data_IF_148227406336
#
_entry.id   IF_148227406336
#
_cell.length_a   1.000
_cell.length_b   1.000
_cell.length_c   1.000
_cell.angle_alpha   90.00
_cell.angle_beta   90.00
_cell.angle_gamma   90.00
#
_symmetry.space_group_name_H-M   'P 1'
#
loop_
_entity.id
_entity.type
_entity.pdbx_description
1 polymer ?
#
# COMPACT_ATOMS: atom_id res chain seq x y z
N UNK A 1 -0.44 -5.19 7.76
CA UNK A 1 -0.72 -5.19 6.41
C UNK A 1 -0.39 -3.59 5.83
N UNK A 2 0.23 -2.88 5.19
CA UNK A 2 0.42 -1.51 5.31
C UNK A 2 -0.19 -1.15 3.48
N UNK A 3 -1.05 -0.24 2.93
CA UNK A 3 -1.46 -0.07 2.15
C UNK A 3 -1.49 1.17 1.65
N UNK A 4 -0.91 1.59 0.29
CA UNK A 4 -1.05 2.97 -0.46
C UNK A 4 -2.05 2.61 -1.71
N UNK A 5 -3.07 3.55 -1.18
CA UNK A 5 -4.26 3.36 -2.38
C UNK A 5 -4.40 4.77 -2.75
N UNK A 6 -4.44 4.82 -4.27
CA UNK A 6 -4.63 5.90 -5.39
C UNK A 6 -5.40 5.48 -6.26
N UNK A 7 -5.54 4.41 -7.31
CA UNK A 7 -6.40 4.50 -7.96
C UNK A 7 -8.02 3.99 -7.75
N UNK A 8 -7.49 3.19 -6.84
CA UNK A 8 -9.06 2.90 -6.38
C UNK A 8 -9.96 3.76 -5.74
N UNK A 9 -9.36 4.98 -4.82
CA UNK A 9 -10.16 6.37 -4.80
C UNK A 9 -10.95 6.63 -5.47
N UNK A 10 -10.77 6.79 -6.62
CA UNK A 10 -11.85 7.24 -7.71
C UNK A 10 -12.77 6.37 -7.57
N UNK A 11 -13.25 4.94 -7.47
CA UNK A 11 -14.44 4.30 -7.40
C UNK A 11 -15.19 4.89 -6.23
N UNK A 12 -14.12 5.61 -5.21
CA UNK A 12 -14.89 6.59 -3.94
C UNK A 12 -15.41 7.80 -4.21
N UNK A 13 -15.30 8.26 -5.78
CA UNK A 13 -15.31 9.75 -5.78
C UNK A 13 -14.38 10.61 -5.72
N UNK A 14 -13.15 10.13 -5.31
CA UNK A 14 -12.19 10.70 -5.24
C UNK A 14 -11.42 11.26 -6.36
N UNK A 15 -11.42 13.08 -7.01
CA UNK A 15 -10.82 13.61 -7.57
C UNK A 15 -9.25 13.89 -7.72
N UNK A 16 -8.51 13.61 -8.80
CA UNK A 16 -7.36 13.65 -8.94
C UNK A 16 -6.40 12.87 -8.19
N UNK A 17 -6.98 11.07 -7.88
CA UNK A 17 -6.28 10.51 -6.88
C UNK A 17 -4.81 9.99 -7.65
N UNK A 18 -3.66 9.71 -6.60
CA UNK A 18 -2.64 9.28 -7.03
C UNK A 18 -2.99 8.10 -8.40
N UNK A 19 -2.08 8.31 -9.63
CA UNK A 19 -2.59 7.09 -10.28
C UNK A 19 -1.74 6.09 -10.03
N UNK A 20 -0.38 6.39 -9.53
CA UNK A 20 0.45 5.19 -9.49
C UNK A 20 1.09 5.30 -8.25
N UNK A 21 0.55 4.58 -7.13
CA UNK A 21 1.54 5.11 -5.79
C UNK A 21 2.51 3.91 -5.64
N UNK A 22 3.48 4.23 -5.42
CA UNK A 22 4.75 3.92 -4.43
C UNK A 22 4.99 3.50 -3.32
N UNK A 23 4.82 2.21 -2.79
CA UNK A 23 5.02 2.24 -0.98
C UNK A 23 6.45 1.87 -0.92
N UNK A 24 6.96 2.45 0.14
CA UNK A 24 7.94 1.68 0.20
C UNK A 24 7.73 1.72 2.14
N UNK A 25 8.57 0.45 2.93
CA UNK A 25 8.63 0.47 4.63
C UNK A 25 10.17 0.45 4.86
N UNK A 26 10.69 1.22 5.28
CA UNK A 26 12.00 1.12 6.27
C UNK A 26 12.10 1.35 7.96
N UNK A 27 12.96 0.88 8.29
CA UNK A 27 13.56 1.27 9.62
C UNK A 27 13.19 2.65 9.97
N UNK A 28 13.85 3.23 10.92
CA UNK A 28 14.07 4.15 11.72
C UNK A 28 15.14 4.90 11.09
N UNK A 29 16.12 3.85 10.88
CA UNK A 29 17.70 4.14 10.17
C UNK A 29 17.72 4.54 8.63
N UNK A 30 16.14 4.69 8.00
CA UNK A 30 15.96 4.39 6.61
C UNK A 30 16.78 3.27 5.78
N UNK A 31 16.33 2.16 6.21
CA UNK A 31 16.83 1.15 6.08
C UNK A 31 15.88 0.40 5.03
N UNK A 32 16.27 0.05 3.99
CA UNK A 32 14.72 -0.42 3.06
C UNK A 32 14.36 -1.98 3.70
N UNK A 33 13.30 -1.81 4.04
CA UNK A 33 12.66 -3.36 4.53
C UNK A 33 11.88 -3.99 3.46
N UNK A 34 10.73 -3.43 3.30
CA UNK A 34 10.08 -4.05 1.72
C UNK A 34 9.59 -2.45 0.94
N UNK A 35 9.11 -2.89 -0.32
CA UNK A 35 8.62 -1.81 -1.33
C UNK A 35 7.64 -2.12 -2.04
N UNK A 36 6.56 -1.62 -2.75
CA UNK A 36 5.59 -2.43 -3.59
C UNK A 36 4.88 -1.23 -4.54
N UNK A 37 4.97 -1.57 -5.92
CA UNK A 37 4.56 -1.16 -6.87
C UNK A 37 3.64 -1.81 -7.79
N UNK A 38 2.59 -1.50 -7.61
CA UNK A 38 1.17 -2.77 -8.57
C UNK A 38 1.56 -3.65 -6.81
N UNK A 39 0.04 -3.61 -6.41
CA UNK A 39 -0.15 -4.87 -5.27
C UNK A 39 -0.39 -6.33 -6.42
N UNK A 40 -1.11 -6.09 -6.82
CA UNK A 40 -1.36 -7.30 -7.83
C UNK A 40 -0.29 -8.40 -8.39
N UNK A 41 1.37 -7.82 -8.83
CA UNK A 41 2.09 -7.82 -9.52
C UNK A 41 3.04 -8.47 -8.10
N UNK A 42 2.94 -8.47 -7.30
CA UNK A 42 3.94 -8.67 -6.17
C UNK A 42 3.86 -10.64 -5.82
N UNK A 43 4.34 -10.71 -5.06
CA UNK A 43 4.59 -12.37 -4.75
C UNK A 43 3.67 -13.06 -4.43
N UNK A 44 2.74 -12.17 -3.42
CA UNK A 44 1.62 -12.93 -2.45
C UNK A 44 0.26 -12.10 -2.69
N UNK A 45 -0.34 -11.65 -3.45
CA UNK A 45 -1.40 -10.66 -3.76
C UNK A 45 -2.95 -11.69 -3.26
N UNK A 46 -2.60 -13.12 -3.09
CA UNK A 46 -3.98 -13.63 -2.53
C UNK A 46 -3.57 -13.16 -1.56
N UNK A 47 -2.51 -13.39 -0.79
CA UNK A 47 -2.64 -13.29 0.54
C UNK A 47 -3.00 -11.87 1.75
N UNK A 48 -2.57 -10.92 0.53
CA UNK A 48 -2.97 -9.48 0.70
C UNK A 48 -4.43 -9.53 0.37
N UNK A 49 -5.03 -9.90 -0.35
CA UNK A 49 -6.67 -10.03 -0.70
C UNK A 49 -6.94 -10.37 0.81
N UNK A 50 -6.85 -11.82 0.77
CA UNK A 50 -7.45 -12.14 2.51
C UNK A 50 -7.05 -11.74 3.36
N UNK A 51 -5.98 -11.21 3.69
CA UNK A 51 -5.65 -10.38 4.79
C UNK A 51 -6.47 -9.09 4.60
N UNK A 52 -6.30 -8.27 3.72
CA UNK A 52 -7.32 -7.33 3.69
C UNK A 52 -9.05 -7.39 4.05
N UNK A 53 -9.48 -8.01 3.52
CA UNK A 53 -10.68 -9.02 4.07
C UNK A 53 -10.63 -9.06 5.31
N UNK A 54 -9.61 -9.65 6.35
CA UNK A 54 -9.87 -10.06 7.28
C UNK A 54 -9.70 -9.07 8.30
N UNK A 55 -9.21 -7.94 7.86
CA UNK A 55 -8.71 -6.55 8.84
C UNK A 55 -10.10 -6.00 8.48
N UNK A 56 -10.90 -5.89 7.84
CA UNK A 56 -12.18 -5.06 6.90
C UNK A 56 -11.86 -3.78 6.23
N UNK A 57 -10.50 -3.98 5.45
CA UNK A 57 -10.21 -2.99 4.54
C UNK A 57 -11.25 -3.58 3.29
N UNK A 58 -11.24 -2.56 2.46
CA UNK A 58 -12.22 -2.74 1.29
C UNK A 58 -11.22 -3.00 0.60
N UNK A 59 -11.79 -4.53 -0.68
CA UNK A 59 -11.04 -4.76 -1.77
C UNK A 59 -10.69 -4.01 -2.65
N UNK A 60 -9.33 -4.18 -3.09
CA UNK A 60 -8.71 -3.34 -3.80
C UNK A 60 -8.85 -4.33 -5.68
N UNK A 61 -9.37 -3.54 -6.78
CA UNK A 61 -8.76 -4.44 -8.21
C UNK A 61 -8.02 -5.22 -8.44
N UNK A 62 -7.37 -6.02 -9.04
CA UNK A 62 -6.48 -7.16 -9.50
C UNK A 62 -5.65 -5.86 -10.42
N UNK A 63 -6.23 -5.27 -11.25
CA UNK A 63 -5.65 -4.43 -12.17
C UNK A 63 -5.01 -3.61 -11.74
N UNK A 64 -5.54 -2.50 -10.32
CA UNK A 64 -5.22 -1.53 -9.48
C UNK A 64 -3.53 -1.17 -9.48
N UNK A 65 -3.14 -0.36 -9.63
CA UNK A 65 -1.79 -0.10 -9.13
C UNK A 65 -1.19 0.82 -7.78
N UNK A 66 -2.18 0.54 -7.42
CA UNK A 66 -2.29 0.56 -5.30
C UNK A 66 -1.36 -0.31 -5.11
N UNK A 67 -0.74 0.10 -4.07
CA UNK A 67 0.07 -0.38 -3.22
C UNK A 67 -0.07 -1.59 -1.92
N UNK A 68 0.49 -2.63 -1.54
CA UNK A 68 0.31 -2.94 -0.57
C UNK A 68 1.59 -4.31 -0.13
N UNK A 69 2.02 -3.75 1.25
CA UNK A 69 2.96 -4.56 1.90
C UNK A 69 2.30 -5.71 3.20
N UNK A 70 2.52 -6.79 2.83
CA UNK A 70 2.26 -7.59 4.09
C UNK A 70 3.79 -8.23 4.48
N UNK A 71 3.34 -7.66 6.09
CA UNK A 71 5.23 -8.04 6.42
C UNK A 71 4.87 -8.33 8.04
N UNK A 72 5.51 -8.97 8.75
CA UNK A 72 5.95 -9.38 10.21
C UNK A 72 7.03 -8.36 10.48
N UNK A 73 6.64 -7.71 11.38
CA UNK A 73 7.70 -6.85 12.17
C UNK A 73 7.97 -7.25 13.56
N UNK A 74 9.43 -6.81 14.08
CA UNK A 74 9.53 -7.24 15.28
C UNK A 74 8.83 -5.77 16.15
N UNK A 75 8.84 -5.73 17.53
CA UNK A 75 8.96 -4.30 18.31
C UNK A 75 9.99 -3.10 17.91
N UNK A 76 9.80 -2.33 17.17
CA UNK A 76 10.26 -1.43 16.95
C UNK A 76 9.70 0.24 15.85
N UNK A 77 10.18 0.84 15.64
CA UNK A 77 9.99 2.00 15.19
C UNK A 77 10.16 2.08 13.71
N UNK A 78 9.20 2.65 12.66
CA UNK A 78 8.91 1.88 11.15
C UNK A 78 8.72 3.11 9.96
N UNK A 79 8.91 3.37 9.37
CA UNK A 79 8.45 4.50 8.58
C UNK A 79 8.15 4.15 7.15
N UNK A 80 6.45 4.15 7.09
CA UNK A 80 5.81 3.75 5.60
C UNK A 80 5.94 5.33 4.38
N UNK A 81 6.81 5.20 3.55
CA UNK A 81 6.91 6.02 2.38
C UNK A 81 5.68 5.69 1.51
N UNK A 82 5.19 6.77 0.81
CA UNK A 82 3.98 6.95 0.11
C UNK A 82 4.33 7.75 -0.80
N UNK A 83 4.77 7.45 -2.01
CA UNK A 83 4.78 8.72 -3.20
C UNK A 83 4.26 8.39 -4.20
N UNK A 84 4.24 8.81 -5.28
CA UNK A 84 3.79 9.11 -7.16
C UNK A 84 5.52 8.26 -7.56
N UNK A 85 5.11 7.27 -8.55
CA UNK A 85 5.94 6.84 -10.02
C UNK A 85 6.43 7.96 -10.57
N UNK A 86 7.89 8.24 -10.69
CA UNK A 86 8.34 9.31 -11.63
C UNK A 86 8.09 10.91 -10.99
N UNK A 87 8.17 10.69 -9.78
CA UNK A 87 7.82 12.15 -9.38
C UNK A 87 6.44 12.69 -9.33
N UNK A 88 5.17 12.03 -9.90
CA UNK A 88 3.88 12.12 -10.02
C UNK A 88 3.43 12.20 -8.56
N UNK A 89 2.40 13.42 -8.63
CA UNK A 89 1.57 13.72 -7.22
C UNK A 89 -0.10 13.67 -7.41
N UNK A 90 -0.33 13.19 -6.21
CA UNK A 90 -2.11 13.12 -6.46
C UNK A 90 -2.33 13.03 -4.90
N UNK A 91 -3.68 12.92 -4.79
CA UNK A 91 -4.21 12.38 -3.52
C UNK A 91 -4.21 10.41 -3.15
N UNK A 92 -3.28 10.57 -2.24
CA UNK A 92 -3.55 8.86 -1.93
C UNK A 92 -3.68 8.94 -0.74
N UNK A 93 -4.27 7.40 -0.09
CA UNK A 93 -4.39 7.36 1.31
C UNK A 93 -3.46 6.12 1.79
N UNK A 94 -3.00 6.40 2.99
CA UNK A 94 -1.94 5.57 3.60
C UNK A 94 -2.49 5.01 4.97
N UNK A 95 -2.75 3.42 4.89
CA UNK A 95 -3.53 2.95 5.74
C UNK A 95 -2.66 1.68 6.45
N UNK A 96 -2.76 1.69 7.24
CA UNK A 96 -2.12 0.76 8.59
C UNK A 96 -2.83 -0.16 9.42
N UNK A 97 -3.01 -1.92 8.85
CA UNK A 97 -3.73 -2.56 9.99
C UNK A 97 -2.55 -3.61 10.73
N UNK A 98 -2.72 -3.62 11.94
CA UNK A 98 -2.43 -4.82 12.89
C UNK A 98 -3.47 -5.97 12.12
N UNK A 99 -2.42 -6.98 11.65
CA UNK A 99 -3.05 -8.30 11.44
C UNK A 99 -2.97 -9.78 12.41
N UNK A 100 -4.09 -9.65 12.52
CA UNK A 100 -4.56 -10.79 14.08
C UNK A 100 -3.69 -12.02 13.30
#
# INVERSE_FOLDING_TARGET
>A
LIRGIGPTLTGFGVTGALADPILALTTANGVLIASSDDWGNGSNPGEIAATSARVGAFALPSASKDAAILVTLAPGNYTALLGGTNNTSGVALLEVYEVP
#
